data_IF_363967856307
#
_entry.id   IF_363967856307
#
_cell.length_a   1.000
_cell.length_b   1.000
_cell.length_c   1.000
_cell.angle_alpha   90.00
_cell.angle_beta   90.00
_cell.angle_gamma   90.00
#
_symmetry.space_group_name_H-M   'P 1'
#
loop_
_entity.id
_entity.type
_entity.pdbx_description
1 polymer ?
#
# COMPACT_ATOMS: atom_id res chain seq x y z
N UNK A 1 -8.62 2.20 -23.15
CA UNK A 1 -8.95 2.26 -22.26
C UNK A 1 -8.50 3.38 -21.43
N UNK A 2 -8.76 4.85 -21.56
CA UNK A 2 -8.02 5.54 -20.87
C UNK A 2 -8.18 5.68 -19.10
N UNK A 3 -7.01 5.39 -18.26
CA UNK A 3 -6.69 5.04 -17.41
C UNK A 3 -7.41 6.09 -16.88
N UNK A 4 -8.08 6.75 -15.46
CA UNK A 4 -8.71 7.66 -14.91
C UNK A 4 -7.46 7.94 -14.33
N UNK A 5 -7.50 9.82 -14.12
CA UNK A 5 -5.71 10.48 -13.47
C UNK A 5 -5.20 9.25 -12.23
N UNK A 6 -6.43 9.06 -11.38
CA UNK A 6 -6.02 8.70 -10.23
C UNK A 6 -5.84 7.08 -9.78
N UNK A 7 -6.11 6.20 -10.88
CA UNK A 7 -5.77 5.18 -11.20
C UNK A 7 -3.97 4.69 -11.79
N UNK A 8 -3.87 5.60 -12.41
CA UNK A 8 -2.55 6.01 -13.00
C UNK A 8 -1.90 6.23 -11.97
N UNK A 9 -1.91 7.27 -11.06
CA UNK A 9 -1.35 7.60 -9.99
C UNK A 9 -1.32 6.44 -8.37
N UNK A 10 -1.95 5.81 -8.50
CA UNK A 10 -1.94 4.62 -7.87
C UNK A 10 -1.29 3.72 -7.95
N UNK A 11 -1.36 3.15 -8.91
CA UNK A 11 -0.49 2.39 -10.16
C UNK A 11 1.20 2.89 -10.07
N UNK A 12 1.47 4.12 -10.63
CA UNK A 12 2.20 4.52 -9.95
C UNK A 12 3.67 4.32 -8.70
N UNK A 13 2.41 4.87 -8.22
CA UNK A 13 2.65 4.33 -6.17
C UNK A 13 3.19 3.60 -5.90
N UNK A 14 2.41 2.30 -6.15
CA UNK A 14 2.54 1.11 -5.60
C UNK A 14 3.52 0.12 -6.84
N UNK A 15 4.00 0.73 -8.08
CA UNK A 15 5.13 0.21 -8.78
C UNK A 15 6.38 0.94 -8.00
N UNK A 16 6.44 2.17 -7.46
CA UNK A 16 7.40 2.66 -6.84
C UNK A 16 7.78 2.02 -5.49
N UNK A 17 6.97 1.57 -4.83
CA UNK A 17 6.96 0.71 -3.54
C UNK A 17 7.47 -0.59 -3.87
N UNK A 18 6.93 -1.05 -5.31
CA UNK A 18 7.59 -2.53 -5.72
C UNK A 18 9.04 -2.12 -5.82
N UNK A 19 9.41 -1.46 -6.22
CA UNK A 19 10.77 -1.01 -6.94
C UNK A 19 11.12 -1.15 -5.52
N UNK A 20 11.02 -0.23 -4.60
CA UNK A 20 11.52 -0.29 -3.59
C UNK A 20 11.83 -1.03 -2.81
N UNK A 21 11.03 -2.20 -2.91
CA UNK A 21 11.37 -3.36 -1.77
C UNK A 21 11.83 -4.65 -2.73
N UNK A 22 12.49 -4.61 -3.85
CA UNK A 22 13.35 -5.67 -4.86
C UNK A 22 14.49 -4.74 -5.20
N UNK A 23 14.78 -3.64 -4.74
CA UNK A 23 15.86 -2.87 -4.98
C UNK A 23 17.19 -3.59 -4.04
N UNK A 24 18.00 -4.06 -4.55
CA UNK A 24 19.22 -4.95 -3.57
C UNK A 24 20.33 -3.61 -3.45
N UNK A 25 20.25 -2.47 -3.85
CA UNK A 25 21.05 -1.74 -3.58
C UNK A 25 20.94 -0.67 -2.52
N UNK A 26 19.74 -0.79 -2.10
CA UNK A 26 19.13 0.21 -0.93
C UNK A 26 19.20 -0.58 0.52
N UNK A 27 19.99 -0.63 1.58
CA UNK A 27 20.09 -1.22 2.74
C UNK A 27 18.41 -0.97 3.17
N UNK A 28 17.33 -1.57 2.80
CA UNK A 28 16.33 -2.05 3.80
C UNK A 28 15.58 -0.54 4.49
N UNK A 29 15.59 0.67 3.74
CA UNK A 29 14.88 1.70 3.86
C UNK A 29 13.43 1.76 3.65
N UNK A 30 12.82 0.36 3.52
CA UNK A 30 11.64 -0.51 3.97
C UNK A 30 11.51 -1.60 5.14
N UNK A 31 12.62 -1.07 6.13
CA UNK A 31 12.40 -1.92 7.50
C UNK A 31 11.67 -1.35 8.11
N UNK A 32 10.77 0.02 7.50
CA UNK A 32 9.52 0.33 7.82
C UNK A 32 7.97 -0.04 8.06
N UNK A 33 8.00 -1.29 7.50
CA UNK A 33 6.94 -2.25 6.63
C UNK A 33 7.17 -3.06 7.78
N UNK A 34 8.62 -3.81 7.62
CA UNK A 34 9.10 -4.83 8.01
C UNK A 34 9.33 -5.45 9.84
N UNK A 35 8.01 -5.02 10.39
CA UNK A 35 8.57 -4.88 12.20
C UNK A 35 7.80 -6.85 11.58
N UNK A 36 8.27 -7.84 11.98
CA UNK A 36 7.77 -9.28 11.69
C UNK A 36 6.92 -9.44 12.98
N UNK A 37 6.10 -10.04 12.84
CA UNK A 37 4.97 -10.52 14.25
C UNK A 37 5.63 -10.74 15.41
N UNK A 38 6.99 -11.66 14.80
CA UNK A 38 8.02 -11.91 15.63
C UNK A 38 8.72 -11.32 16.61
N UNK A 39 9.41 -9.79 16.06
CA UNK A 39 9.69 -8.56 16.73
C UNK A 39 8.93 -8.08 17.67
N UNK A 40 7.69 -8.12 17.12
CA UNK A 40 6.61 -7.51 17.94
C UNK A 40 5.92 -7.89 18.99
N UNK A 41 6.19 -9.75 18.93
CA UNK A 41 6.01 -10.24 20.41
C UNK A 41 6.78 -10.44 20.89
N UNK A 42 8.24 -9.84 20.76
CA UNK A 42 9.67 -9.87 21.80
C UNK A 42 9.62 -8.87 22.80
N UNK A 43 8.87 -7.59 22.34
CA UNK A 43 8.66 -6.77 23.18
C UNK A 43 7.53 -5.86 22.92
N UNK A 44 6.44 -5.34 24.03
CA UNK A 44 5.29 -4.00 23.98
C UNK A 44 5.65 -3.04 23.44
N UNK A 45 6.88 -2.30 23.79
CA UNK A 45 7.42 -1.05 22.97
C UNK A 45 7.56 -0.91 21.85
N UNK A 46 8.11 -2.21 21.23
CA UNK A 46 8.50 -2.60 19.61
C UNK A 46 6.77 -2.54 19.04
N UNK A 47 6.01 -3.67 19.41
CA UNK A 47 4.62 -3.54 19.17
C UNK A 47 4.27 -2.04 18.94
N UNK A 48 4.24 -1.39 20.17
CA UNK A 48 3.71 0.18 19.79
C UNK A 48 4.33 1.11 19.15
N UNK A 49 5.30 0.88 18.34
CA UNK A 49 5.92 1.59 17.69
C UNK A 49 5.75 1.30 16.23
N UNK A 50 5.50 0.15 15.81
CA UNK A 50 4.69 -0.55 14.83
C UNK A 50 3.66 0.17 14.53
N UNK A 51 2.75 0.02 15.37
CA UNK A 51 1.14 0.16 15.36
C UNK A 51 1.03 1.73 15.51
N UNK A 52 2.00 2.60 15.65
CA UNK A 52 2.00 3.87 15.46
C UNK A 52 2.69 4.28 13.79
N UNK A 53 3.14 3.31 13.44
CA UNK A 53 4.08 3.44 12.02
C UNK A 53 2.94 3.31 11.08
N UNK A 54 1.74 1.99 11.43
CA UNK A 54 1.15 1.71 10.56
C UNK A 54 0.03 2.54 10.26
N UNK A 55 -0.22 3.25 11.67
CA UNK A 55 -1.26 4.46 11.86
C UNK A 55 -0.70 5.99 10.93
N UNK A 56 0.07 5.65 10.99
CA UNK A 56 0.88 6.84 9.85
C UNK A 56 0.84 6.70 8.24
N UNK A 57 1.11 5.00 7.87
CA UNK A 57 0.93 5.02 6.66
C UNK A 57 -0.47 4.91 5.86
N UNK A 58 -1.51 4.46 7.17
CA UNK A 58 -2.65 4.64 6.58
C UNK A 58 -3.64 5.82 6.47
N UNK A 59 -3.05 6.81 7.47
CA UNK A 59 -3.65 8.02 7.72
C UNK A 59 -3.02 8.61 6.30
N UNK A 60 -1.69 8.64 5.85
CA UNK A 60 -1.08 9.13 4.59
C UNK A 60 -2.04 8.65 3.26
N UNK A 61 -2.43 7.25 3.19
CA UNK A 61 -3.52 6.77 2.08
C UNK A 61 -4.64 7.38 2.44
N UNK A 62 -4.92 7.60 3.44
CA UNK A 62 -6.56 8.01 3.38
C UNK A 62 -6.17 9.65 2.92
N UNK A 63 -5.29 10.60 3.74
CA UNK A 63 -5.34 11.99 3.25
C UNK A 63 -5.31 12.06 1.30
N UNK A 64 -4.41 10.83 0.65
CA UNK A 64 -4.24 10.92 -0.25
C UNK A 64 -5.55 10.14 -1.30
N UNK A 65 -6.44 9.68 -0.56
CA UNK A 65 -7.60 9.46 -0.90
C UNK A 65 -8.92 10.36 -0.78
N UNK A 66 -8.76 11.05 0.28
CA UNK A 66 -9.57 11.85 0.60
C UNK A 66 -9.20 13.27 -0.60
N UNK A 67 -8.21 13.71 -0.91
CA UNK A 67 -7.76 14.85 -1.88
C UNK A 67 -8.16 14.39 -3.45
N UNK A 68 -8.66 13.02 -3.44
CA UNK A 68 -8.95 12.44 -4.56
C UNK A 68 -10.54 12.73 -4.58
N UNK A 69 -11.28 11.88 -3.63
CA UNK A 69 -12.89 12.80 -3.35
C UNK A 69 -13.33 13.47 -3.45
N UNK A 70 -12.16 15.01 -2.88
CA UNK A 70 -12.61 16.10 -2.88
C UNK A 70 -12.52 16.76 -4.41
N UNK A 71 -11.60 15.75 -5.47
CA UNK A 71 -11.60 16.40 -7.14
C UNK A 71 -12.73 15.95 -7.37
N UNK A 72 -13.68 15.17 -7.09
CA UNK A 72 -14.95 13.98 -7.69
C UNK A 72 -14.25 12.90 -8.36
N UNK A 73 -12.92 12.10 -8.15
CA UNK A 73 -12.16 11.22 -8.79
C UNK A 73 -12.93 9.63 -8.35
N UNK A 74 -13.49 10.10 -6.88
CA UNK A 74 -13.94 9.26 -5.58
C UNK A 74 -15.29 9.39 -5.62
N UNK A 75 -16.56 8.60 -5.72
CA UNK A 75 -17.67 9.42 -5.28
C UNK A 75 -17.77 9.20 -3.66
N UNK A 76 -18.36 10.65 -3.37
CA UNK A 76 -18.51 11.31 -1.73
C UNK A 76 -19.00 10.24 -1.01
N UNK A 77 -19.82 9.41 -1.25
CA UNK A 77 -20.32 8.20 -0.29
C UNK A 77 -19.39 7.15 -0.32
N UNK A 78 -18.58 7.11 -0.61
CA UNK A 78 -17.78 5.45 -0.93
C UNK A 78 -16.62 6.34 0.44
N UNK A 79 -16.33 4.63 1.14
CA UNK A 79 -15.64 4.25 2.38
C UNK A 79 -14.32 4.57 1.93
N UNK A 80 -13.96 5.43 1.77
CA UNK A 80 -12.23 5.94 1.49
C UNK A 80 -11.04 5.29 2.83
N UNK A 81 -11.76 5.18 4.08
CA UNK A 81 -10.79 4.65 4.91
C UNK A 81 -10.63 2.99 4.55
N UNK A 82 -12.51 1.95 4.13
CA UNK A 82 -12.20 1.03 3.59
C UNK A 82 -10.80 0.79 2.92
N UNK A 83 -10.78 1.56 1.39
CA UNK A 83 -9.99 1.56 0.43
C UNK A 83 -8.34 1.65 0.78
N UNK A 84 -8.50 2.41 1.69
CA UNK A 84 -7.38 2.66 2.47
C UNK A 84 -6.55 1.52 3.61
N UNK A 85 -7.27 1.29 3.95
CA UNK A 85 -6.85 -0.23 4.58
C UNK A 85 -6.65 -1.73 3.78
N UNK A 86 -7.45 -1.46 3.04
CA UNK A 86 -7.07 -2.47 1.62
C UNK A 86 -5.75 -2.62 0.70
N UNK A 87 -5.46 -1.58 0.64
CA UNK A 87 -4.08 -0.64 -0.33
C UNK A 87 -2.86 -0.96 0.57
N UNK A 88 -3.29 -0.97 2.03
CA UNK A 88 -2.35 -1.13 2.98
C UNK A 88 -1.87 -2.80 3.09
N UNK A 89 -2.92 -3.30 3.51
CA UNK A 89 -3.02 -4.65 3.61
C UNK A 89 -2.19 -5.21 2.02
N UNK A 90 -2.46 -4.45 0.96
CA UNK A 90 -1.83 -5.01 -0.34
C UNK A 90 -0.45 -4.81 -0.02
N UNK A 91 0.46 -3.71 0.37
CA UNK A 91 1.57 -3.13 0.29
C UNK A 91 2.22 -4.01 1.50
N UNK A 92 1.38 -4.18 2.63
CA UNK A 92 2.14 -5.29 3.60
C UNK A 92 2.35 -6.48 2.59
N UNK A 93 1.45 -6.90 2.14
CA UNK A 93 1.72 -8.71 1.30
C UNK A 93 2.59 -8.45 0.37
N UNK A 94 3.02 -7.22 -0.30
CA UNK A 94 3.88 -7.37 -1.31
C UNK A 94 5.04 -6.86 -0.77
N UNK A 95 5.52 -6.30 0.50
CA UNK A 95 7.07 -6.23 1.86
C UNK A 95 7.31 -7.63 1.68
N UNK A 96 6.21 -8.82 2.37
CA UNK A 96 6.29 -10.19 2.48
C UNK A 96 6.84 -10.61 1.42
N UNK A 97 6.53 -10.98 0.33
CA UNK A 97 6.57 -11.43 -0.53
C UNK A 97 8.03 -11.09 -1.22
N UNK A 98 8.25 -9.66 -1.52
CA UNK A 98 10.22 -9.70 -2.15
C UNK A 98 10.61 -10.01 -0.99
N UNK A 99 10.97 -10.35 0.84
CA UNK A 99 11.40 -10.49 1.27
C UNK A 99 11.71 -12.54 1.26
N UNK A 100 10.56 -12.69 0.57
CA UNK A 100 10.75 -14.15 0.02
C UNK A 100 11.34 -14.76 -1.11
N UNK A 101 12.10 -13.86 -1.67
CA UNK A 101 12.37 -13.41 -3.02
C UNK A 101 11.80 -12.96 -4.12
N UNK A 102 10.30 -12.59 -3.92
CA UNK A 102 9.74 -12.32 -4.85
C UNK A 102 10.28 -11.05 -6.13
N UNK A 103 10.10 -11.30 -7.45
CA UNK A 103 10.73 -10.80 -8.65
C UNK A 103 10.00 -8.97 -8.60
N UNK A 104 10.62 -8.49 -8.65
CA UNK A 104 9.84 -6.93 -9.20
C UNK A 104 8.68 -6.97 -10.15
N UNK A 105 8.81 -8.33 -11.27
CA UNK A 105 7.78 -8.77 -12.26
C UNK A 105 6.19 -9.03 -11.77
N UNK A 106 6.85 -10.36 -10.35
CA UNK A 106 6.15 -10.64 -9.35
C UNK A 106 4.99 -9.45 -8.91
N UNK A 107 5.90 -8.75 -8.42
CA UNK A 107 4.71 -7.84 -7.38
C UNK A 107 4.30 -6.91 -8.48
N UNK A 108 5.07 -6.70 -9.34
CA UNK A 108 4.03 -5.78 -10.61
C UNK A 108 2.43 -6.65 -11.17
N UNK A 109 2.65 -7.66 -10.64
CA UNK A 109 1.29 -8.25 -11.06
C UNK A 109 0.12 -8.35 -9.95
N UNK A 110 0.89 -7.84 -8.53
CA UNK A 110 -0.31 -7.87 -7.72
C UNK A 110 -0.71 -6.44 -7.99
N UNK A 111 0.36 -5.65 -8.07
CA UNK A 111 -0.37 -3.49 -8.64
C UNK A 111 -1.24 -3.95 -9.87
N UNK A 112 -0.93 -4.69 -10.94
CA UNK A 112 -1.82 -4.48 -11.63
C UNK A 112 -3.45 -5.07 -11.79
N UNK A 113 -3.33 -5.89 -10.79
CA UNK A 113 -4.54 -6.83 -10.33
C UNK A 113 -5.46 -5.45 -9.39
N UNK A 114 -4.59 -5.08 -8.78
CA UNK A 114 -5.19 -4.31 -7.67
C UNK A 114 -6.01 -2.88 -8.41
N UNK A 115 -5.07 -2.37 -9.59
CA UNK A 115 -5.44 -1.18 -10.22
C UNK A 115 -6.61 -1.86 -11.17
N UNK A 116 -6.68 -2.89 -11.60
CA UNK A 116 -7.82 -3.45 -12.31
C UNK A 116 -8.75 -3.73 -11.38
N UNK A 117 -9.06 -4.27 -9.97
CA UNK A 117 -9.95 -4.05 -9.46
C UNK A 117 -10.86 -3.20 -8.87
N UNK A 118 -10.18 -1.74 -8.60
CA UNK A 118 -10.49 -0.51 -8.79
C UNK A 118 -11.57 -0.23 -9.07
N UNK A 119 -11.99 -0.14 -10.49
CA UNK A 119 -13.54 0.14 -10.59
C UNK A 119 -14.71 -0.62 -9.99
N UNK A 120 -14.07 -1.89 -9.11
CA UNK A 120 -15.19 -2.19 -8.42
C UNK A 120 -15.45 -1.97 -6.81
N UNK A 121 -14.00 -1.74 -6.77
CA UNK A 121 -13.51 -1.43 -5.25
C UNK A 121 -14.25 0.23 -4.98
N UNK A 122 -14.07 0.88 -6.08
CA UNK A 122 -14.99 1.87 -6.06
C UNK A 122 -16.67 2.30 -5.74
N UNK A 123 -17.24 0.55 -5.73
CA UNK A 123 -18.71 0.48 -5.63
C UNK A 123 -19.10 -0.14 -4.00
N UNK A 124 -17.83 -0.42 -3.13
CA UNK A 124 -18.21 -0.44 -2.39
C UNK A 124 -18.06 0.78 -1.32
#
# INVERSE_FOLDING_TARGET
MKSRPWEAALENYLSAVAQCFTDKSTPSGCFIICTSSVLAASSEDIAATIKARHAVQEQTLVRFLEIRQQKGEIPAERNIRCLAKYLCCIIQGMSVSARENASYEELMQIVKTTVMLMPQLKKI
#
